data_IF_671612902520
#
_entry.id   IF_671612902520
#
_cell.length_a   1.000
_cell.length_b   1.000
_cell.length_c   1.000
_cell.angle_alpha   90.00
_cell.angle_beta   90.00
_cell.angle_gamma   90.00
#
_symmetry.space_group_name_H-M   'P 1'
#
loop_
_entity.id
_entity.type
_entity.pdbx_description
1 polymer ?
#
# COMPACT_ATOMS: atom_id res chain seq x y z
N UNK A 1 24.31 14.27 13.13
CA UNK A 1 23.27 13.40 12.80
C UNK A 1 22.23 14.90 12.98
N UNK A 2 21.76 15.69 12.00
CA UNK A 2 20.83 16.62 11.88
C UNK A 2 19.39 16.11 12.33
N UNK A 3 18.69 17.30 13.03
CA UNK A 3 17.52 16.97 14.08
C UNK A 3 16.67 17.33 12.42
N UNK A 4 16.81 17.37 11.39
CA UNK A 4 15.73 17.71 10.19
C UNK A 4 15.11 16.53 9.55
N UNK A 5 15.43 15.43 10.05
CA UNK A 5 15.14 14.25 8.94
C UNK A 5 13.53 13.90 10.26
N UNK A 6 13.94 13.15 11.31
CA UNK A 6 12.52 13.14 12.23
C UNK A 6 10.83 14.07 11.71
N UNK A 7 11.76 15.19 12.00
CA UNK A 7 10.61 16.43 11.54
C UNK A 7 9.49 16.56 10.31
N UNK A 8 10.82 16.40 9.19
CA UNK A 8 10.45 16.11 8.02
C UNK A 8 9.41 14.94 7.31
N UNK A 9 9.69 14.06 8.46
CA UNK A 9 9.12 12.51 8.19
C UNK A 9 7.80 12.63 9.28
N UNK A 10 8.17 13.30 10.31
CA UNK A 10 6.49 13.32 10.81
C UNK A 10 5.65 14.44 10.19
N UNK A 11 6.02 15.40 9.54
CA UNK A 11 5.51 16.47 8.89
C UNK A 11 5.11 16.24 7.35
N UNK A 12 5.56 15.04 6.42
CA UNK A 12 5.17 14.06 5.63
C UNK A 12 3.94 12.77 5.94
N UNK A 13 4.05 12.48 7.34
CA UNK A 13 3.23 11.61 7.78
C UNK A 13 1.63 12.57 8.39
N UNK A 14 1.81 13.80 8.85
CA UNK A 14 0.92 14.41 9.83
C UNK A 14 -0.80 14.80 8.70
N UNK A 15 -1.00 14.28 7.10
CA UNK A 15 -1.77 15.25 6.85
C UNK A 15 -2.75 14.66 5.83
N UNK A 16 -1.93 12.94 5.14
CA UNK A 16 -2.81 12.33 4.44
C UNK A 16 -4.47 11.65 3.95
N UNK A 17 -4.24 11.21 5.60
CA UNK A 17 -5.20 10.23 5.93
C UNK A 17 -5.89 10.97 7.15
N UNK A 18 -5.65 12.04 7.77
CA UNK A 18 -6.21 12.82 8.82
C UNK A 18 -7.97 12.84 9.22
N UNK A 19 -8.81 12.28 7.39
CA UNK A 19 -9.56 12.43 7.44
C UNK A 19 -10.75 11.20 7.86
N UNK A 20 -9.34 9.94 8.06
CA UNK A 20 -10.01 8.48 8.33
C UNK A 20 -10.52 8.87 9.59
N UNK A 21 -11.42 8.11 9.78
CA UNK A 21 -12.26 7.73 11.44
C UNK A 21 -10.99 7.34 12.86
N UNK A 22 -10.65 8.39 13.44
CA UNK A 22 -9.62 7.83 14.77
C UNK A 22 -10.10 7.17 15.24
N UNK A 23 -9.53 5.85 15.11
CA UNK A 23 -10.20 4.91 16.27
C UNK A 23 -9.14 4.42 17.44
N UNK A 24 -9.61 4.98 18.28
CA UNK A 24 -8.77 5.56 20.04
C UNK A 24 -8.97 4.08 20.50
N UNK A 25 -9.90 3.18 20.70
CA UNK A 25 -9.57 1.74 21.36
C UNK A 25 -9.97 0.74 20.79
N UNK A 26 -9.08 -0.54 21.17
CA UNK A 26 -9.47 -1.87 21.01
C UNK A 26 -11.00 -2.31 20.48
N UNK A 27 -11.24 -1.78 21.34
CA UNK A 27 -13.42 -1.96 20.90
C UNK A 27 -13.63 -1.66 20.02
N UNK A 28 -13.34 -0.44 19.78
CA UNK A 28 -13.63 0.33 18.46
C UNK A 28 -13.23 0.01 17.01
N UNK A 29 -11.61 -0.53 17.67
CA UNK A 29 -11.23 -1.63 16.39
C UNK A 29 -11.94 -3.00 16.08
N UNK A 30 -12.39 -3.36 16.74
CA UNK A 30 -13.00 -4.67 16.64
C UNK A 30 -14.70 -4.20 15.98
N UNK A 31 -15.36 -3.33 16.78
CA UNK A 31 -17.01 -2.82 16.30
C UNK A 31 -16.68 -2.29 14.81
N UNK A 32 -18.13 -1.87 14.69
CA UNK A 32 -18.23 -1.61 13.32
C UNK A 32 -17.72 -0.38 12.16
N UNK A 33 -16.75 1.00 13.62
CA UNK A 33 -16.25 2.03 13.14
C UNK A 33 -14.69 1.71 12.62
N UNK A 34 -14.02 0.32 13.30
CA UNK A 34 -12.87 -0.50 13.13
C UNK A 34 -13.00 -1.10 11.59
N UNK A 35 -14.24 -1.93 11.07
CA UNK A 35 -14.45 -2.24 10.23
C UNK A 35 -14.61 -1.34 8.85
N UNK A 36 -15.16 -0.19 9.33
CA UNK A 36 -15.02 1.02 8.28
C UNK A 36 -14.04 1.37 7.75
N UNK A 37 -13.14 1.58 8.79
CA UNK A 37 -11.77 2.92 8.86
C UNK A 37 -10.63 1.76 8.20
N UNK A 38 -11.00 0.03 8.51
CA UNK A 38 -10.36 -1.04 7.51
C UNK A 38 -10.39 -0.66 6.23
N UNK A 39 -11.92 -0.80 5.72
CA UNK A 39 -12.11 -0.46 4.46
C UNK A 39 -11.63 0.85 3.76
N UNK A 40 -11.78 1.40 4.47
CA UNK A 40 -11.41 2.78 4.02
C UNK A 40 -9.62 2.47 3.53
N UNK A 41 -8.85 2.31 4.34
CA UNK A 41 -7.33 2.03 4.36
C UNK A 41 -7.37 0.96 3.04
N UNK A 42 -8.15 -0.26 2.68
CA UNK A 42 -8.03 -1.23 1.99
C UNK A 42 -8.60 -0.19 0.32
N UNK A 43 -9.27 0.58 0.67
CA UNK A 43 -9.78 1.80 -0.72
C UNK A 43 -8.48 2.53 -1.43
N UNK A 44 -7.87 3.45 0.12
CA UNK A 44 -6.49 3.93 0.07
C UNK A 44 -5.24 3.60 -0.41
N UNK A 45 -5.36 1.96 -0.46
CA UNK A 45 -4.39 1.45 -0.69
C UNK A 45 -4.38 0.91 -2.15
N UNK A 46 -5.65 0.11 -2.86
CA UNK A 46 -5.78 -0.04 -3.87
C UNK A 46 -5.45 1.20 -4.62
N UNK A 47 -5.71 2.86 -4.92
CA UNK A 47 -5.48 3.80 -4.86
C UNK A 47 -4.41 3.70 -5.09
N UNK A 48 -3.46 3.84 -4.35
CA UNK A 48 -1.74 3.71 -3.95
C UNK A 48 -1.31 2.53 -5.08
N UNK A 49 -1.47 1.69 -4.65
CA UNK A 49 -1.13 0.49 -5.71
C UNK A 49 -1.46 0.62 -7.09
N UNK A 50 -2.66 1.06 -7.42
CA UNK A 50 -3.05 1.71 -8.74
C UNK A 50 -1.84 2.70 -9.77
N UNK A 51 -1.79 3.72 -9.02
CA UNK A 51 -0.44 4.80 -9.00
C UNK A 51 0.82 3.56 -8.83
N UNK A 52 1.31 3.07 -8.47
CA UNK A 52 2.55 2.07 -7.85
C UNK A 52 2.56 1.35 -10.06
N UNK A 53 1.46 1.00 -10.33
CA UNK A 53 1.01 0.24 -11.39
C UNK A 53 1.13 0.94 -12.27
N UNK A 54 0.62 1.93 -12.44
CA UNK A 54 0.92 2.74 -13.41
C UNK A 54 2.44 3.48 -13.65
N UNK A 55 2.74 3.85 -12.59
CA UNK A 55 4.22 4.19 -12.80
C UNK A 55 5.57 3.09 -13.30
N UNK A 56 5.26 1.44 -12.63
CA UNK A 56 5.54 0.60 -13.48
C UNK A 56 5.77 0.29 -15.10
N UNK A 57 4.20 0.39 -15.38
CA UNK A 57 3.91 0.79 -16.66
C UNK A 57 4.49 1.70 -17.54
N UNK A 58 4.93 2.47 -17.55
CA UNK A 58 5.45 3.71 -18.02
C UNK A 58 7.21 3.24 -18.67
N UNK A 59 7.04 3.14 -19.84
CA UNK A 59 8.44 2.68 -20.62
C UNK A 59 9.42 2.85 -20.44
N UNK A 60 9.68 4.03 -19.71
CA UNK A 60 10.55 5.40 -19.39
C UNK A 60 11.44 4.62 -17.91
N UNK A 61 10.56 3.69 -17.08
CA UNK A 61 11.27 3.30 -15.73
C UNK A 61 11.91 1.70 -16.18
N UNK A 62 11.85 1.10 -17.11
CA UNK A 62 12.40 -0.41 -17.34
C UNK A 62 13.75 -0.08 -17.43
N UNK A 63 14.79 -1.23 -16.91
CA UNK A 63 16.03 -1.49 -16.97
C UNK A 63 16.37 -1.59 -18.84
N UNK A 64 15.87 -1.61 -19.34
CA UNK A 64 16.13 -1.55 -21.19
C UNK A 64 16.73 -0.40 -21.68
N UNK A 65 16.78 0.51 -20.72
CA UNK A 65 17.61 2.26 -21.71
C UNK A 65 18.94 2.12 -20.59
N UNK A 66 19.79 1.63 -21.44
CA UNK A 66 21.23 2.32 -21.18
C UNK A 66 21.18 3.92 -21.01
N UNK A 67 21.31 4.15 -19.68
CA UNK A 67 21.74 5.42 -19.09
C UNK A 67 20.80 5.93 -18.27
N UNK A 68 19.38 5.44 -17.90
CA UNK A 68 18.68 5.80 -17.10
C UNK A 68 19.55 6.20 -15.43
N UNK A 69 19.14 6.78 -14.66
CA UNK A 69 18.90 6.97 -13.53
C UNK A 69 19.24 6.14 -12.72
N UNK A 70 19.76 5.37 -12.10
CA UNK A 70 20.48 4.06 -11.40
C UNK A 70 18.99 3.90 -10.02
N UNK A 71 19.23 5.65 -9.41
CA UNK A 71 19.03 5.96 -8.15
C UNK A 71 16.93 6.00 -8.47
N UNK A 72 16.32 6.04 -10.36
CA UNK A 72 14.94 6.19 -9.78
C UNK A 72 14.52 4.99 -9.78
N UNK A 73 15.45 3.99 -10.33
CA UNK A 73 14.73 2.52 -10.07
C UNK A 73 15.06 1.76 -9.35
N UNK A 74 15.86 2.02 -8.16
CA UNK A 74 15.89 1.65 -6.74
C UNK A 74 14.96 1.68 -5.83
N UNK A 75 14.31 3.57 -6.13
CA UNK A 75 13.47 4.37 -5.87
C UNK A 75 12.14 3.34 -5.95
N UNK A 76 11.82 2.93 -7.27
CA UNK A 76 10.81 2.47 -7.95
C UNK A 76 10.71 0.73 -7.47
N UNK A 77 11.97 -0.11 -7.01
CA UNK A 77 11.76 -1.31 -6.60
C UNK A 77 11.03 -1.03 -5.42
N UNK A 78 11.68 -0.12 -4.72
CA UNK A 78 11.43 -0.11 -3.30
C UNK A 78 9.77 -0.09 -3.00
N UNK A 79 9.36 1.01 -3.96
CA UNK A 79 7.96 1.13 -4.23
C UNK A 79 6.68 0.25 -4.32
N UNK A 80 7.41 -0.87 -5.04
CA UNK A 80 6.78 -2.23 -5.75
C UNK A 80 6.83 -3.02 -4.22
N UNK A 81 7.88 -3.07 -3.55
CA UNK A 81 8.00 -3.92 -2.33
C UNK A 81 7.04 -3.55 -1.52
N UNK A 82 7.26 -1.72 -1.23
CA UNK A 82 6.39 -1.69 -0.11
C UNK A 82 4.80 -1.66 -0.31
N UNK A 83 4.70 -1.52 -1.52
CA UNK A 83 3.11 -1.45 -2.03
C UNK A 83 2.80 -3.17 -1.86
N UNK A 84 3.58 -4.33 -2.42
CA UNK A 84 2.75 -5.39 -2.39
C UNK A 84 2.65 -6.31 -1.12
N UNK A 85 3.49 -5.45 -0.35
CA UNK A 85 3.93 -6.24 1.59
C UNK A 85 2.79 -5.54 2.22
N UNK A 86 2.81 -3.82 1.89
CA UNK A 86 1.14 -3.58 2.78
C UNK A 86 0.24 -4.05 2.20
N UNK A 87 0.38 -4.17 1.06
CA UNK A 87 -1.53 -4.89 0.34
C UNK A 87 -1.63 -6.18 1.07
N UNK A 88 -0.69 -7.21 1.24
CA UNK A 88 -1.15 -8.30 1.68
C UNK A 88 -0.96 -8.23 3.28
N UNK A 89 -0.44 -7.50 4.12
CA UNK A 89 -1.15 -7.06 5.77
C UNK A 89 -2.27 -6.46 5.48
N UNK A 90 -2.94 -5.78 4.52
CA UNK A 90 -4.18 -5.55 4.59
C UNK A 90 -5.37 -6.28 4.44
N UNK A 91 -5.24 -6.64 3.18
CA UNK A 91 -5.91 -8.72 2.65
C UNK A 91 -5.55 -9.15 3.72
N UNK A 92 -4.99 -9.61 5.06
CA UNK A 92 -4.83 -10.40 5.48
C UNK A 92 -5.47 -10.25 6.96
N UNK A 93 -5.64 -8.58 8.07
CA UNK A 93 -6.65 -8.20 8.35
C UNK A 93 -8.07 -8.15 8.06
N UNK A 94 -8.31 -7.74 6.65
CA UNK A 94 -9.55 -7.93 6.18
C UNK A 94 -9.95 -9.04 6.32
N UNK A 95 -9.10 -10.68 5.73
CA UNK A 95 -9.68 -11.97 6.00
C UNK A 95 -10.10 -11.76 7.06
N UNK A 96 -9.21 -11.84 8.56
CA UNK A 96 -9.56 -12.09 9.77
C UNK A 96 -10.98 -10.99 10.16
N UNK A 97 -10.87 -9.97 9.71
CA UNK A 97 -12.70 -9.50 10.15
C UNK A 97 -14.02 -10.49 9.71
N UNK A 98 -13.79 -10.92 8.11
CA UNK A 98 -14.65 -11.39 7.27
C UNK A 98 -14.68 -12.96 8.35
N UNK A 99 -13.92 -13.16 8.84
CA UNK A 99 -13.96 -14.47 9.80
C UNK A 99 -14.86 -14.52 10.80
N UNK A 100 -14.43 -13.66 11.56
CA UNK A 100 -14.97 -12.67 13.37
C UNK A 100 -16.56 -12.57 12.60
N UNK A 101 -16.73 -11.63 11.44
CA UNK A 101 -18.30 -11.72 11.00
C UNK A 101 -19.25 -13.06 10.52
N UNK A 102 -18.41 -13.37 10.02
CA UNK A 102 -19.06 -14.98 9.73
C UNK A 102 -19.65 -15.63 11.08
N UNK A 103 -18.89 -16.00 12.04
CA UNK A 103 -18.99 -16.14 13.40
C UNK A 103 -20.62 -15.22 13.83
N UNK A 104 -20.50 -14.39 13.84
CA UNK A 104 -21.47 -13.33 14.05
C UNK A 104 -22.59 -13.52 13.74
N UNK A 105 -22.83 -13.90 11.96
CA UNK A 105 -23.45 -14.17 10.96
C UNK A 105 -24.28 -15.65 11.29
N UNK A 106 -23.56 -16.38 11.83
CA UNK A 106 -24.02 -17.53 12.07
C UNK A 106 -25.04 -17.88 13.44
N UNK A 107 -24.93 -17.04 14.54
CA UNK A 107 -25.51 -16.81 15.52
C UNK A 107 -26.49 -15.45 15.85
N UNK A 108 -26.38 -14.82 14.99
CA UNK A 108 -27.21 -13.56 14.59
C UNK A 108 -28.34 -14.30 14.83
N UNK A 109 -29.48 -14.30 15.72
CA UNK A 109 -31.51 -14.21 15.53
C UNK A 109 -31.92 -13.77 14.17
N UNK A 110 -31.76 -12.94 13.90
CA UNK A 110 -32.49 -11.77 12.69
C UNK A 110 -31.74 -12.02 11.47
N UNK A 111 -32.95 -12.34 10.36
CA UNK A 111 -32.74 -12.35 9.17
C UNK A 111 -32.13 -10.91 8.65
N UNK A 112 -32.50 -9.94 9.01
CA UNK A 112 -32.09 -8.53 8.83
C UNK A 112 -31.23 -8.44 8.66
N UNK A 113 -30.07 -8.72 9.71
CA UNK A 113 -28.80 -8.61 10.55
C UNK A 113 -27.77 -9.72 9.54
N UNK A 114 -28.24 -11.09 9.95
CA UNK A 114 -27.44 -11.68 8.69
C UNK A 114 -27.55 -11.49 7.40
N UNK A 115 -28.32 -11.03 6.81
CA UNK A 115 -28.00 -10.06 5.20
C UNK A 115 -27.42 -8.74 5.26
N UNK A 116 -27.40 -8.04 6.26
CA UNK A 116 -26.84 -6.66 6.45
C UNK A 116 -24.87 -7.53 6.44
N UNK A 117 -24.84 -8.31 7.71
CA UNK A 117 -22.98 -8.63 7.99
C UNK A 117 -22.62 -9.50 6.31
N UNK A 118 -23.77 -10.23 5.86
CA UNK A 118 -23.67 -11.00 4.49
C UNK A 118 -22.90 -9.77 3.78
N UNK A 119 -23.62 -8.88 3.00
CA UNK A 119 -23.52 -7.60 2.69
C UNK A 119 -21.87 -6.94 3.30
N UNK A 120 -21.90 -6.70 3.94
CA UNK A 120 -20.63 -6.29 4.84
C UNK A 120 -19.25 -7.37 4.46
N UNK A 121 -19.48 -8.64 4.63
CA UNK A 121 -18.90 -9.88 3.93
C UNK A 121 -18.28 -9.63 2.38
N UNK A 122 -19.13 -9.56 1.84
CA UNK A 122 -18.80 -9.40 0.18
C UNK A 122 -19.02 -8.46 0.09
N UNK A 123 -18.54 -7.07 0.38
CA UNK A 123 -17.70 -5.95 0.46
C UNK A 123 -15.85 -6.17 0.67
N UNK A 124 -15.74 -6.90 1.85
CA UNK A 124 -15.00 -7.27 1.90
C UNK A 124 -13.83 -8.19 1.35
N UNK A 125 -14.78 -9.40 0.48
CA UNK A 125 -13.66 -10.19 -0.63
C UNK A 125 -13.52 -9.46 -1.74
N UNK A 126 -14.16 -8.74 -2.21
CA UNK A 126 -14.47 -7.95 -3.00
C UNK A 126 -12.88 -6.72 -3.03
N UNK A 127 -12.48 -6.25 -2.18
CA UNK A 127 -11.27 -5.41 -1.66
C UNK A 127 -10.21 -6.69 -1.37
N UNK A 128 -9.85 -7.71 -0.78
CA UNK A 128 -8.80 -8.96 -1.17
C UNK A 128 -9.05 -9.24 -2.39
N UNK A 129 -9.70 -9.44 -3.23
CA UNK A 129 -10.21 -9.46 -4.80
C UNK A 129 -8.72 -8.91 -5.69
N UNK A 130 -9.82 -7.80 -5.49
CA UNK A 130 -8.92 -6.13 -5.58
C UNK A 130 -7.48 -5.90 -5.81
N UNK A 131 -7.19 -5.99 -4.20
CA UNK A 131 -5.68 -6.04 -3.78
C UNK A 131 -4.87 -7.33 -4.39
N UNK A 132 -5.34 -8.54 -4.74
CA UNK A 132 -4.50 -9.43 -4.70
C UNK A 132 -4.18 -9.04 -6.70
N UNK A 133 -5.27 -8.92 -7.19
CA UNK A 133 -5.32 -8.52 -8.61
C UNK A 133 -4.37 -7.62 -8.81
N UNK A 134 -4.31 -6.28 -8.25
CA UNK A 134 -3.32 -5.04 -8.52
C UNK A 134 -2.45 -5.62 -8.08
N UNK A 135 -2.20 -6.11 -6.91
CA UNK A 135 -0.67 -6.57 -6.47
C UNK A 135 -0.01 -7.86 -7.41
N UNK A 136 -0.83 -8.67 -7.91
CA UNK A 136 0.09 -9.48 -8.78
C UNK A 136 0.19 -8.90 -10.47
N UNK A 137 -0.34 -7.94 -10.64
CA UNK A 137 -0.31 -7.19 -12.56
C UNK A 137 0.96 -6.09 -11.61
N UNK A 138 1.07 -5.42 -10.82
CA UNK A 138 2.29 -4.59 -10.16
C UNK A 138 3.23 -5.50 -10.46
N UNK A 139 3.27 -6.35 -9.59
CA UNK A 139 4.41 -7.58 -9.40
C UNK A 139 4.74 -7.97 -11.10
N UNK A 140 3.98 -8.54 -11.51
CA UNK A 140 4.12 -9.11 -12.97
C UNK A 140 4.92 -7.75 -14.22
N UNK A 141 4.34 -6.86 -14.26
CA UNK A 141 4.41 -5.31 -14.50
C UNK A 141 5.92 -4.85 -14.91
N UNK A 142 6.26 -5.20 -12.96
CA UNK A 142 7.72 -4.65 -12.66
C UNK A 142 8.70 -6.30 -12.99
N UNK A 143 8.60 -7.11 -12.74
CA UNK A 143 9.20 -8.27 -13.83
C UNK A 143 9.87 -7.72 -14.92
N UNK A 144 8.77 -7.87 -15.63
CA UNK A 144 8.61 -7.45 -17.20
C UNK A 144 9.20 -6.31 -17.40
N UNK A 145 9.69 -5.54 -16.66
CA UNK A 145 10.35 -4.19 -16.95
C UNK A 145 11.42 -4.09 -16.31
N UNK A 146 11.60 -5.28 -15.35
CA UNK A 146 13.45 -5.72 -15.12
C UNK A 146 13.56 -4.80 -13.70
N UNK A 147 12.67 -3.98 -13.35
CA UNK A 147 12.56 -3.17 -11.84
C UNK A 147 12.90 -4.06 -10.48
N UNK A 148 12.24 -5.33 -10.98
CA UNK A 148 11.67 -6.18 -10.01
C UNK A 148 12.27 -7.50 -10.16
N UNK A 149 13.08 -8.56 -9.03
CA UNK A 149 13.37 -9.80 -9.21
C UNK A 149 15.09 -10.22 -9.64
N UNK A 150 15.68 -10.97 -9.62
CA UNK A 150 16.74 -11.59 -9.84
C UNK A 150 17.95 -11.14 -10.83
N UNK A 151 17.16 -10.00 -11.33
CA UNK A 151 18.68 -9.43 -12.51
C UNK A 151 19.08 -8.06 -12.43
N UNK A 152 18.67 -7.29 -11.19
CA UNK A 152 18.81 -5.95 -10.67
C UNK A 152 20.84 -6.02 -10.63
N UNK A 153 20.78 -7.32 -9.87
CA UNK A 153 22.98 -7.41 -10.12
C UNK A 153 23.25 -7.22 -11.13
N UNK A 154 22.80 -6.90 -12.42
CA UNK A 154 23.77 -6.92 -13.61
C UNK A 154 24.18 -5.38 -13.42
N UNK A 155 25.68 -5.36 -12.91
CA UNK A 155 26.10 -3.69 -12.44
C UNK A 155 25.54 -2.89 -13.41
N UNK A 156 25.09 -1.75 -12.91
CA UNK A 156 24.86 -0.58 -13.07
C UNK A 156 25.59 0.14 -12.95
N UNK A 157 26.17 0.05 -13.99
CA UNK A 157 27.37 1.02 -13.92
C UNK A 157 26.99 2.37 -13.48
N UNK A 158 27.69 3.07 -12.22
CA UNK A 158 27.37 4.12 -11.65
C UNK A 158 27.48 5.27 -13.23
N UNK A 159 26.30 5.78 -13.38
CA UNK A 159 25.83 6.51 -14.67
C UNK A 159 26.72 8.16 -13.62
N UNK A 160 28.15 8.75 -14.32
CA UNK A 160 28.07 9.54 -14.04
C UNK A 160 27.48 10.93 -13.79
N UNK A 161 26.73 11.15 -12.43
CA UNK A 161 25.94 12.58 -12.21
C UNK A 161 26.37 13.69 -13.05
N UNK A 162 26.00 13.70 -14.04
CA UNK A 162 26.37 14.98 -15.11
C UNK A 162 24.84 15.61 -14.54
N UNK A 163 25.05 17.00 -14.04
CA UNK A 163 23.66 17.68 -13.62
C UNK A 163 23.35 18.02 -14.88
N UNK A 164 22.06 17.02 -15.59
CA UNK A 164 21.55 17.42 -16.49
C UNK A 164 20.21 17.66 -15.83
N UNK A 165 19.69 19.15 -16.39
CA UNK A 165 18.41 19.76 -16.16
C UNK A 165 17.23 18.42 -16.67
N UNK A 166 16.67 17.53 -15.68
CA UNK A 166 15.78 16.54 -16.47
C UNK A 166 14.14 16.98 -15.48
N UNK A 167 13.48 18.19 -16.01
CA UNK A 167 12.41 18.20 -15.08
C UNK A 167 11.63 17.26 -15.13
N UNK A 168 11.45 16.38 -15.90
CA UNK A 168 10.29 15.03 -16.00
C UNK A 168 10.77 14.29 -15.01
N UNK A 169 12.14 13.73 -14.80
CA UNK A 169 13.06 12.62 -14.15
C UNK A 169 12.38 13.23 -12.79
N UNK A 170 12.76 14.57 -12.65
CA UNK A 170 12.87 15.21 -11.20
C UNK A 170 10.99 15.43 -10.45
N UNK A 171 10.06 15.17 -11.62
CA UNK A 171 8.71 15.00 -11.39
C UNK A 171 8.68 13.58 -11.36
N UNK A 172 9.19 12.46 -11.85
CA UNK A 172 8.80 11.14 -11.56
C UNK A 172 9.67 11.27 -10.05
N UNK A 173 10.43 11.20 -9.93
CA UNK A 173 11.42 10.97 -8.55
C UNK A 173 10.01 11.33 -7.44
N UNK A 174 9.85 13.06 -7.80
CA UNK A 174 8.82 13.44 -6.34
C UNK A 174 7.59 12.29 -6.73
N UNK A 175 6.77 12.25 -7.84
CA UNK A 175 5.72 10.97 -7.57
C UNK A 175 6.26 10.16 -6.89
N UNK A 176 6.75 9.21 -7.41
CA UNK A 176 7.53 7.83 -6.64
C UNK A 176 7.55 7.63 -5.26
N UNK A 177 8.45 8.97 -4.59
CA UNK A 177 8.35 9.30 -3.21
C UNK A 177 7.15 9.76 -2.25
N UNK A 178 5.98 10.73 -2.97
CA UNK A 178 4.86 10.96 -2.41
C UNK A 178 4.66 9.36 -2.45
N UNK A 179 3.92 8.43 -2.96
CA UNK A 179 3.52 7.60 -3.38
C UNK A 179 4.16 6.38 -2.08
N UNK A 180 5.35 6.63 -1.78
CA UNK A 180 6.16 5.13 -0.83
C UNK A 180 5.91 6.29 0.41
N UNK A 181 5.50 7.22 0.32
CA UNK A 181 5.29 8.06 1.92
C UNK A 181 3.70 7.76 2.10
N UNK A 182 2.97 7.55 1.38
CA UNK A 182 1.51 7.26 1.51
C UNK A 182 1.22 5.87 1.80
N UNK A 183 2.14 5.14 1.36
CA UNK A 183 2.21 3.91 1.38
C UNK A 183 2.85 2.99 2.64
N UNK A 184 3.72 3.96 3.01
CA UNK A 184 4.31 3.77 4.53
C UNK A 184 3.70 4.34 5.71
N UNK A 185 2.47 5.24 5.68
CA UNK A 185 1.43 5.56 6.20
C UNK A 185 0.27 4.70 6.07
N UNK A 186 -0.19 4.07 5.23
CA UNK A 186 -0.93 3.05 5.21
C UNK A 186 -0.59 1.62 5.97
N UNK A 187 0.54 1.54 6.07
CA UNK A 187 1.43 0.21 6.72
C UNK A 187 0.99 0.62 7.63
N UNK A 188 1.54 1.62 8.58
CA UNK A 188 1.67 2.21 9.96
C UNK A 188 0.15 2.02 10.41
N UNK A 189 -0.71 2.47 9.56
CA UNK A 189 -2.23 2.49 10.52
C UNK A 189 -2.75 0.84 10.27
N UNK A 190 -2.17 0.53 9.26
CA UNK A 190 -2.24 -1.05 9.18
C UNK A 190 -2.18 -1.97 10.34
N UNK A 191 -0.59 -1.85 10.55
CA UNK A 191 0.35 -2.34 12.18
C UNK A 191 -0.41 -2.08 13.43
N UNK A 192 -0.70 -0.87 13.51
CA UNK A 192 -1.62 -0.11 14.69
C UNK A 192 -3.39 -1.35 14.58
N UNK A 193 -3.41 -1.46 13.97
CA UNK A 193 -5.11 -2.09 13.85
C UNK A 193 -4.73 -3.54 13.83
N UNK A 194 -3.51 -4.42 13.87
CA UNK A 194 -3.20 -5.72 13.62
C UNK A 194 -2.67 -6.03 15.26
N UNK A 195 -1.69 -4.81 15.88
CA UNK A 195 -1.46 -4.92 16.86
C UNK A 195 -2.55 -5.21 18.19
N UNK A 196 -3.64 -4.68 17.87
CA UNK A 196 -5.11 -5.13 18.91
C UNK A 196 -6.06 -5.98 18.50
N UNK A 197 -5.76 -6.80 17.62
CA UNK A 197 -6.37 -8.03 17.20
C UNK A 197 -5.55 -9.36 17.86
N UNK A 198 -4.24 -9.13 17.83
CA UNK A 198 -3.00 -10.63 18.42
C UNK A 198 -3.01 -10.04 20.02
N UNK A 199 -3.70 -9.21 20.89
CA UNK A 199 -3.64 -9.36 22.04
C UNK A 199 -5.04 -9.54 22.96
N UNK A 200 -4.84 -10.60 22.55
CA UNK A 200 -6.26 -11.79 23.00
C UNK A 200 -5.21 -12.80 23.83
#
# INVERSE_FOLDING_TARGET
>A
MTEESPRLIQELFARQFDYLPKVESPEQRKGPLGIVNLFALASHMLTAMSGTLAIVSVDRFGANRAGCDAGLNDQVHRLVDLSVQTSASLIRLIGVVMVALQSEQITSPSAAERESIQEVMTTGYIYIESLNAVSLETTNMARWRGVWGRNVGRRLRAAQSTQTNDPEGDKARHSVRTLTAQIMELGLRAELYDGTWSMN
#
